data_IF_145261334602
#
_entry.id   IF_145261334602
#
_cell.length_a   1.000
_cell.length_b   1.000
_cell.length_c   1.000
_cell.angle_alpha   90.00
_cell.angle_beta   90.00
_cell.angle_gamma   90.00
#
_symmetry.space_group_name_H-M   'P 1'
#
loop_
_entity.id
_entity.type
_entity.pdbx_description
1 polymer ?
#
# COMPACT_ATOMS: atom_id res chain seq x y z
N UNK A 1 5.86 -8.92 2.68
CA UNK A 1 6.16 -7.67 1.60
C UNK A 1 7.60 -7.70 1.53
N UNK A 2 7.94 -7.57 -0.22
CA UNK A 2 9.16 -7.59 -0.75
C UNK A 2 9.87 -6.29 -0.81
N UNK A 3 10.35 -4.99 -0.29
CA UNK A 3 10.87 -3.81 -0.38
C UNK A 3 12.13 -3.49 -1.37
N UNK A 4 12.65 -3.01 -1.94
CA UNK A 4 13.97 -3.13 -2.43
C UNK A 4 14.92 -2.70 -1.43
N UNK A 5 16.02 -3.84 -0.97
CA UNK A 5 16.86 -3.35 0.14
C UNK A 5 17.84 -1.88 0.20
N UNK A 6 17.96 -2.01 -1.43
CA UNK A 6 18.28 -0.14 -1.60
C UNK A 6 17.52 1.04 -1.17
N UNK A 7 16.51 0.94 -0.94
CA UNK A 7 15.49 2.09 -0.86
C UNK A 7 14.89 2.38 0.54
N UNK A 8 14.73 3.12 0.95
CA UNK A 8 14.18 3.47 2.32
C UNK A 8 13.22 2.75 2.23
N UNK A 9 12.46 2.95 3.53
CA UNK A 9 11.45 2.19 3.37
C UNK A 9 10.54 3.89 3.84
N UNK A 10 9.10 3.43 2.87
CA UNK A 10 8.38 4.75 2.53
C UNK A 10 7.75 5.18 4.18
N UNK A 11 7.56 6.82 4.10
CA UNK A 11 7.04 7.46 5.39
C UNK A 11 5.71 7.90 4.40
N UNK A 12 4.60 7.80 5.46
CA UNK A 12 3.30 8.16 5.65
C UNK A 12 3.18 10.23 5.35
N UNK A 13 2.94 10.99 4.48
CA UNK A 13 3.24 12.36 3.89
C UNK A 13 1.76 12.87 4.83
N UNK A 14 1.22 11.98 5.42
CA UNK A 14 -0.40 12.76 5.76
C UNK A 14 -0.08 13.30 7.18
N UNK A 15 -0.79 14.22 7.45
CA UNK A 15 -1.02 15.09 8.52
C UNK A 15 -1.57 14.13 10.15
N UNK A 16 -0.88 13.75 10.77
CA UNK A 16 -0.42 13.16 11.94
C UNK A 16 -1.05 14.00 13.38
N UNK A 17 -2.03 14.43 13.29
CA UNK A 17 -2.35 15.96 14.03
C UNK A 17 -2.39 15.54 15.70
N UNK A 18 -2.33 14.19 15.72
CA UNK A 18 -1.83 13.49 17.61
C UNK A 18 -0.71 13.00 18.11
N UNK A 19 -0.54 13.51 19.42
CA UNK A 19 0.84 13.23 19.87
C UNK A 19 0.68 11.66 20.15
N UNK A 20 -0.81 11.13 19.97
CA UNK A 20 -1.27 9.72 20.19
C UNK A 20 -0.49 8.76 18.52
N UNK A 21 -0.39 9.42 18.27
CA UNK A 21 -0.30 8.79 16.50
C UNK A 21 1.03 8.10 16.61
N UNK A 22 2.21 8.80 16.93
CA UNK A 22 3.55 8.52 17.32
C UNK A 22 4.52 9.74 16.73
N UNK A 23 5.84 9.39 16.69
CA UNK A 23 6.61 10.54 15.70
C UNK A 23 6.23 10.78 14.24
N UNK A 24 6.13 11.96 14.06
CA UNK A 24 6.16 12.16 12.85
C UNK A 24 7.20 12.27 11.77
N UNK A 25 7.48 11.75 11.14
CA UNK A 25 7.23 10.71 10.11
C UNK A 25 7.08 9.25 10.40
N UNK A 26 5.45 8.83 10.10
CA UNK A 26 5.32 7.19 10.43
C UNK A 26 5.74 6.90 9.24
N UNK A 27 6.31 5.43 9.43
CA UNK A 27 6.94 4.46 8.25
C UNK A 27 5.18 3.92 7.97
N UNK A 28 5.33 3.33 7.19
CA UNK A 28 3.85 2.83 6.51
C UNK A 28 4.20 1.57 6.77
N UNK A 29 2.78 0.78 7.22
CA UNK A 29 2.62 -0.91 7.33
C UNK A 29 2.74 -1.54 6.37
N UNK A 30 3.33 -2.27 5.75
CA UNK A 30 2.97 -3.31 4.46
C UNK A 30 1.65 -3.84 4.22
N UNK A 31 0.54 -3.64 3.64
CA UNK A 31 -0.54 -4.06 3.54
C UNK A 31 -0.98 -5.16 2.45
N UNK A 32 -0.53 -4.52 1.48
CA UNK A 32 -1.01 -6.21 0.61
C UNK A 32 0.18 -5.99 -0.82
N UNK A 33 0.59 -6.65 -1.46
CA UNK A 33 1.25 -7.11 -2.75
C UNK A 33 0.93 -8.40 -3.45
N UNK A 34 0.58 -7.17 -4.81
CA UNK A 34 -0.28 -8.30 -5.57
C UNK A 34 0.75 -8.83 -6.62
N UNK A 35 0.82 -10.04 -7.60
CA UNK A 35 1.61 -10.14 -8.66
C UNK A 35 0.85 -10.37 -9.56
N UNK A 36 0.41 -10.00 -10.52
CA UNK A 36 0.19 -9.54 -12.08
C UNK A 36 -0.01 -10.29 -12.39
N UNK A 37 0.38 -11.63 -12.44
CA UNK A 37 0.82 -13.21 -13.20
C UNK A 37 -0.74 -13.56 -12.41
N UNK A 38 -0.89 -13.50 -11.05
CA UNK A 38 -1.77 -14.20 -10.53
C UNK A 38 -3.23 -13.39 -10.69
N UNK A 39 -3.29 -11.92 -10.95
CA UNK A 39 -4.75 -11.14 -11.10
C UNK A 39 -4.10 -10.20 -12.26
N UNK A 40 -4.45 -11.06 -13.18
CA UNK A 40 -3.62 -10.28 -14.68
C UNK A 40 -5.55 -9.36 -15.32
N UNK A 41 -6.20 -9.29 -14.74
CA UNK A 41 -7.76 -8.61 -14.88
C UNK A 41 -7.18 -7.13 -14.49
N UNK A 42 -6.18 -6.68 -13.93
CA UNK A 42 -6.00 -5.65 -12.86
C UNK A 42 -5.09 -4.80 -13.89
N UNK A 43 -5.71 -3.56 -14.09
CA UNK A 43 -5.75 -2.10 -15.00
C UNK A 43 -4.03 -2.18 -14.24
N UNK A 44 -2.98 -1.64 -15.34
CA UNK A 44 -2.02 -1.54 -14.64
C UNK A 44 -0.52 -0.69 -15.74
N UNK A 45 0.10 0.43 -15.03
CA UNK A 45 1.38 1.20 -15.77
C UNK A 45 2.32 0.15 -16.82
N UNK A 46 2.75 0.20 -17.74
CA UNK A 46 3.16 -0.37 -18.81
C UNK A 46 4.50 -0.41 -17.51
N UNK A 47 5.24 -2.04 -18.11
CA UNK A 47 6.47 -2.37 -17.30
C UNK A 47 6.35 -2.90 -16.14
N UNK A 48 5.30 -2.29 -15.32
CA UNK A 48 5.15 -3.07 -13.97
C UNK A 48 4.42 -3.42 -13.71
N UNK A 49 4.69 -4.75 -12.30
CA UNK A 49 3.97 -5.48 -12.11
C UNK A 49 3.53 -6.40 -10.79
N UNK A 50 4.11 -5.82 -9.88
CA UNK A 50 3.74 -5.98 -8.56
C UNK A 50 3.71 -4.81 -7.89
N UNK A 51 2.24 -4.25 -7.81
CA UNK A 51 1.50 -3.22 -7.30
C UNK A 51 1.76 -3.38 -6.04
N UNK A 52 2.11 -2.67 -4.87
CA UNK A 52 2.26 -2.57 -3.60
C UNK A 52 1.62 -1.68 -2.79
N UNK A 53 0.47 -1.92 -1.96
CA UNK A 53 -0.09 -1.63 -0.92
C UNK A 53 0.23 -0.78 0.46
N UNK A 54 0.77 0.44 0.59
CA UNK A 54 0.94 0.30 2.16
C UNK A 54 -0.07 1.13 2.83
N UNK A 55 -0.04 1.55 3.97
CA UNK A 55 -1.11 2.55 4.67
C UNK A 55 -0.33 2.65 5.84
N UNK A 56 -1.00 4.04 6.30
CA UNK A 56 -0.56 4.56 7.35
C UNK A 56 -0.93 3.54 8.56
N UNK A 57 -0.16 3.91 10.01
CA UNK A 57 -0.35 2.85 10.94
C UNK A 57 -1.77 2.89 11.86
N UNK A 58 -2.11 4.92 11.69
CA UNK A 58 -3.13 4.96 12.34
C UNK A 58 -4.32 5.09 11.96
N UNK A 59 -4.14 4.50 10.19
CA UNK A 59 -5.10 4.43 9.48
C UNK A 59 -6.81 4.05 10.14
N UNK A 60 -7.46 4.89 10.45
CA UNK A 60 -8.79 4.32 10.73
C UNK A 60 -9.67 4.04 10.33
N UNK A 61 -10.61 2.89 9.89
CA UNK A 61 -11.19 2.52 9.02
C UNK A 61 -12.69 3.81 8.60
N UNK A 62 -12.74 4.45 9.73
CA UNK A 62 -13.69 5.73 9.41
C UNK A 62 -13.85 6.89 9.32
N UNK A 63 -12.12 7.05 8.65
CA UNK A 63 -12.42 8.40 8.37
C UNK A 63 -12.10 8.53 6.86
N UNK A 64 -12.90 9.97 6.47
CA UNK A 64 -13.53 10.06 4.97
C UNK A 64 -12.96 10.02 3.85
N UNK A 65 -11.72 9.99 3.91
CA UNK A 65 -10.41 10.46 2.58
C UNK A 65 -9.72 10.16 2.65
N UNK A 66 -8.66 8.53 2.77
CA UNK A 66 -7.66 8.31 3.18
C UNK A 66 -6.78 8.38 2.14
N UNK A 67 -7.19 8.54 0.96
CA UNK A 67 -5.81 8.11 -0.61
C UNK A 67 -5.96 9.33 -0.94
N UNK A 68 -6.49 10.23 -0.63
CA UNK A 68 -6.03 11.91 -1.17
C UNK A 68 -4.59 12.36 -0.51
N UNK A 69 -5.00 12.26 1.02
CA UNK A 69 -3.84 12.73 1.55
C UNK A 69 -2.55 11.87 2.15
N UNK A 70 -2.08 10.82 1.08
CA UNK A 70 -0.87 9.69 1.27
C UNK A 70 -1.13 9.05 2.47
N UNK A 71 -2.11 8.84 3.38
CA UNK A 71 -2.01 7.94 4.30
C UNK A 71 -2.43 6.34 3.58
N UNK A 72 -2.90 5.93 2.30
CA UNK A 72 -2.46 4.93 1.61
C UNK A 72 -1.93 5.24 0.51
N UNK A 73 -0.79 4.51 0.20
CA UNK A 73 -0.04 4.46 -1.03
C UNK A 73 -0.06 3.13 -1.79
N UNK A 74 -0.47 3.19 -3.18
CA UNK A 74 0.61 2.33 -3.91
C UNK A 74 1.70 2.47 -4.88
N UNK A 75 2.72 1.84 -4.50
CA UNK A 75 3.74 1.60 -5.15
C UNK A 75 3.72 0.38 -6.38
N UNK A 76 3.79 0.66 -7.86
CA UNK A 76 3.52 -0.05 -8.55
C UNK A 76 5.51 -0.73 -8.93
N UNK A 77 5.54 -1.59 -8.86
CA UNK A 77 6.83 -2.26 -9.03
C UNK A 77 7.10 -2.73 -10.13
N UNK A 78 8.09 -3.46 -10.98
CA UNK A 78 8.20 -4.53 -12.03
C UNK A 78 8.89 -5.41 -11.09
N UNK A 79 8.65 -6.63 -11.01
CA UNK A 79 9.15 -7.69 -10.41
C UNK A 79 10.58 -8.39 -9.92
N UNK A 80 11.19 -7.59 -11.09
CA UNK A 80 12.70 -8.07 -10.60
C UNK A 80 13.25 -7.03 -9.39
N UNK A 81 12.10 -6.27 -9.13
CA UNK A 81 12.66 -5.63 -7.59
C UNK A 81 12.61 -5.97 -6.91
N UNK A 82 11.59 -7.25 -6.70
CA UNK A 82 11.65 -8.29 -5.59
C UNK A 82 12.99 -8.80 -5.60
N UNK A 83 13.40 -8.71 -6.13
CA UNK A 83 15.19 -9.92 -5.91
C UNK A 83 15.92 -9.12 -5.26
N UNK A 84 15.44 -7.56 -5.07
CA UNK A 84 16.66 -6.97 -4.26
C UNK A 84 16.28 -7.04 -2.99
N UNK A 85 15.76 -7.08 -2.42
CA UNK A 85 15.22 -7.80 -1.30
C UNK A 85 15.94 -8.87 -0.49
N UNK A 86 17.00 -8.26 0.61
CA UNK A 86 17.94 -9.42 1.23
C UNK A 86 16.88 -10.25 2.21
N UNK A 87 17.55 -11.29 2.96
CA UNK A 87 16.98 -12.25 3.54
C UNK A 87 16.84 -11.52 4.79
N UNK A 88 17.44 -10.48 5.23
CA UNK A 88 17.28 -9.59 7.03
C UNK A 88 16.34 -9.19 6.78
N UNK A 89 16.22 -8.33 5.71
CA UNK A 89 15.10 -7.33 4.88
C UNK A 89 14.26 -7.50 5.10
N UNK A 90 13.76 -8.93 4.31
CA UNK A 90 12.66 -9.61 4.39
C UNK A 90 11.92 -9.98 5.87
N UNK A 91 12.89 -10.62 6.58
CA UNK A 91 12.59 -11.07 8.05
C UNK A 91 11.40 -9.59 9.01
N UNK A 92 12.53 -7.93 8.87
CA UNK A 92 12.63 -7.21 9.05
C UNK A 92 10.84 -7.03 8.38
N UNK A 93 10.92 -6.72 7.46
CA UNK A 93 9.74 -6.29 7.20
C UNK A 93 8.42 -7.42 7.23
N UNK A 94 8.76 -8.61 7.78
CA UNK A 94 7.06 -9.30 7.98
C UNK A 94 6.99 -9.04 9.36
N UNK A 95 8.38 -8.86 10.49
CA UNK A 95 7.92 -8.70 11.85
C UNK A 95 7.45 -7.40 11.67
N UNK A 96 7.52 -6.20 11.54
CA UNK A 96 6.87 -4.78 11.55
C UNK A 96 5.75 -5.12 11.22
N UNK A 97 4.84 -5.94 10.28
CA UNK A 97 3.65 -6.18 10.11
C UNK A 97 3.20 -7.51 11.09
N UNK A 98 2.63 -7.04 12.53
CA UNK A 98 1.63 -7.49 13.06
C UNK A 98 0.33 -7.20 12.93
N UNK A 99 -0.02 -7.75 11.62
CA UNK A 99 -1.77 -7.30 11.02
C UNK A 99 -2.24 -8.64 10.78
N UNK A 100 -3.72 -8.43 11.71
CA UNK A 100 -4.33 -9.74 11.43
C UNK A 100 -5.82 -8.70 10.79
N UNK A 101 -5.26 -9.87 9.78
CA UNK A 101 -6.68 -9.48 8.38
C UNK A 101 -7.44 -10.34 8.97
N UNK A 102 -8.55 -9.48 9.63
CA UNK A 102 -10.21 -9.88 10.07
C UNK A 102 -10.68 -10.97 9.10
N UNK A 103 -11.13 -12.35 9.25
CA UNK A 103 -11.83 -13.00 8.37
C UNK A 103 -13.37 -11.60 8.31
N UNK A 104 -13.52 -11.48 7.67
CA UNK A 104 -14.73 -10.77 6.96
C UNK A 104 -14.43 -10.27 5.86
N UNK A 105 -14.73 -10.16 4.18
CA UNK A 105 -14.71 -10.03 3.15
C UNK A 105 -13.43 -10.39 2.36
N UNK A 106 -13.56 -10.83 1.22
CA UNK A 106 -12.81 -10.86 0.23
C UNK A 106 -12.16 -9.23 -0.37
N UNK A 107 -11.04 -8.86 -0.74
CA UNK A 107 -10.30 -7.62 -0.70
C UNK A 107 -11.03 -7.45 -2.06
N UNK A 108 -11.68 -6.63 -2.12
CA UNK A 108 -11.90 -6.06 -3.41
C UNK A 108 -11.19 -4.70 -4.50
N UNK A 109 -11.41 -4.60 -5.49
CA UNK A 109 -10.75 -3.65 -6.17
C UNK A 109 -11.61 -3.21 -7.36
N UNK A 110 -11.83 -1.93 -7.21
CA UNK A 110 -12.39 -1.23 -7.90
C UNK A 110 -11.72 -0.42 -9.07
N UNK A 111 -12.45 -0.22 -10.10
CA UNK A 111 -11.48 0.85 -11.04
C UNK A 111 -12.38 1.24 -12.12
N UNK A 112 -12.24 2.25 -12.80
CA UNK A 112 -13.09 2.96 -13.73
C UNK A 112 -13.03 2.09 -14.88
N UNK A 113 -13.37 2.11 -16.07
CA UNK A 113 -13.59 0.77 -16.82
C UNK A 113 -13.45 2.00 -18.07
N UNK A 114 -13.84 3.37 -18.31
CA UNK A 114 -13.49 4.64 -19.31
C UNK A 114 -11.76 4.91 -18.87
N UNK A 115 -11.11 4.88 -17.70
CA UNK A 115 -10.04 5.46 -16.99
C UNK A 115 -9.80 5.26 -16.16
N UNK A 116 -8.65 4.21 -15.80
CA UNK A 116 -8.42 3.68 -14.85
C UNK A 116 -7.40 4.17 -13.59
N UNK A 117 -6.78 5.58 -14.79
CA UNK A 117 -6.00 6.92 -13.83
C UNK A 117 -6.94 7.88 -13.44
N UNK A 118 -8.40 8.02 -13.59
CA UNK A 118 -8.82 8.87 -12.85
C UNK A 118 -9.09 9.11 -11.28
N UNK A 119 -9.17 9.68 -10.75
CA UNK A 119 -9.62 9.79 -8.98
C UNK A 119 -10.87 9.03 -8.77
N UNK A 120 -11.05 8.41 -8.10
CA UNK A 120 -11.58 8.23 -7.26
C UNK A 120 -12.74 8.89 -7.03
N UNK A 121 -14.17 8.65 -7.53
CA UNK A 121 -15.21 9.79 -6.76
C UNK A 121 -15.37 9.79 -5.14
N UNK A 122 -15.02 10.70 -4.93
CA UNK A 122 -14.68 11.57 -3.43
C UNK A 122 -16.66 11.47 -2.73
N UNK A 123 -17.38 11.47 -3.18
CA UNK A 123 -18.82 11.19 -3.00
C UNK A 123 -19.48 10.68 -3.91
N UNK A 124 -19.85 9.20 -3.32
CA UNK A 124 -21.30 8.31 -3.90
C UNK A 124 -22.52 9.08 -2.97
N UNK A 125 -23.51 10.24 -3.32
CA UNK A 125 -24.36 10.65 -3.48
C UNK A 125 -25.21 9.35 -3.98
#
# INVERSE_FOLDING_TARGET
MLWPADEPWPLCPGDHALDQDGPDPLPLIAGVQVYLRDAPSLPHPPGVDLPQMMWCPTLGIEADDHTADGHLQVFWRPIEDEGKTSYDDRRLSQLAADLDIGRGYALQTYYCTADWTHPIARYMQ
#
